data_IF_106093643803
#
_entry.id   IF_106093643803
#
_cell.length_a   1.000
_cell.length_b   1.000
_cell.length_c   1.000
_cell.angle_alpha   90.00
_cell.angle_beta   90.00
_cell.angle_gamma   90.00
#
_symmetry.space_group_name_H-M   'P 1'
#
loop_
_entity.id
_entity.type
_entity.pdbx_description
1 polymer ?
#
# COMPACT_ATOMS: atom_id res chain seq x y z
N UNK A 1 30.61 11.64 -53.25
CA UNK A 1 30.98 10.33 -52.43
C UNK A 1 30.29 9.48 -51.52
N UNK A 2 29.42 8.94 -52.47
CA UNK A 2 27.91 8.06 -51.10
C UNK A 2 27.80 7.55 -52.46
N UNK A 3 28.32 6.49 -53.03
CA UNK A 3 27.20 5.25 -53.64
C UNK A 3 28.69 4.11 -54.26
N UNK A 4 29.38 4.20 -53.23
CA UNK A 4 30.76 2.74 -53.03
C UNK A 4 30.71 1.87 -51.72
N UNK A 5 29.82 2.01 -51.21
CA UNK A 5 29.37 1.17 -49.70
C UNK A 5 28.28 0.58 -49.37
N UNK A 6 27.26 0.14 -50.60
CA UNK A 6 26.26 -0.82 -50.69
C UNK A 6 26.53 -1.75 -51.60
N UNK A 7 27.77 -2.18 -51.89
CA UNK A 7 27.75 -3.37 -52.88
C UNK A 7 29.47 -4.59 -51.91
N UNK A 8 29.03 -4.48 -50.72
CA UNK A 8 30.25 -5.73 -50.16
C UNK A 8 29.38 -5.96 -49.07
N UNK A 9 28.19 -6.30 -49.02
CA UNK A 9 27.34 -7.21 -47.87
C UNK A 9 26.72 -8.70 -48.60
N UNK A 10 26.61 -8.44 -50.25
CA UNK A 10 25.48 -9.78 -50.59
C UNK A 10 26.66 -10.40 -51.57
N UNK A 11 28.02 -11.50 -50.61
CA UNK A 11 28.69 -12.92 -51.18
C UNK A 11 27.75 -13.95 -50.40
N UNK A 12 26.85 -14.69 -51.13
CA UNK A 12 26.62 -16.03 -50.41
C UNK A 12 27.50 -16.74 -49.84
N UNK A 13 27.24 -17.11 -48.64
CA UNK A 13 27.73 -18.22 -47.82
C UNK A 13 26.93 -19.15 -48.28
N UNK A 14 27.56 -20.33 -48.21
CA UNK A 14 27.47 -22.23 -48.49
C UNK A 14 26.29 -22.43 -47.97
N UNK A 15 25.65 -23.67 -48.80
CA UNK A 15 24.96 -24.81 -47.56
C UNK A 15 25.38 -25.15 -46.41
N UNK A 16 24.33 -25.33 -45.88
CA UNK A 16 25.01 -26.25 -44.73
C UNK A 16 23.02 -26.83 -44.29
N UNK A 17 23.43 -28.22 -43.99
CA UNK A 17 22.25 -29.31 -44.27
C UNK A 17 21.00 -29.11 -43.27
N UNK A 18 20.16 -29.19 -43.64
CA UNK A 18 19.06 -29.44 -42.92
C UNK A 18 19.13 -30.51 -42.11
N UNK A 19 18.77 -29.73 -40.47
CA UNK A 19 18.38 -30.90 -39.61
C UNK A 19 17.45 -30.39 -38.90
N UNK A 20 16.13 -31.90 -38.90
CA UNK A 20 15.00 -31.16 -38.90
C UNK A 20 15.18 -31.03 -37.33
N UNK A 21 14.05 -29.60 -37.13
CA UNK A 21 13.76 -29.88 -35.72
C UNK A 21 13.15 -30.34 -34.89
N UNK A 22 13.44 -31.25 -34.09
CA UNK A 22 12.92 -31.79 -32.82
C UNK A 22 11.46 -31.71 -32.45
N UNK A 23 10.83 -32.56 -31.71
CA UNK A 23 9.67 -32.28 -31.19
C UNK A 23 10.02 -31.57 -30.61
N UNK A 24 8.89 -29.84 -30.51
CA UNK A 24 8.91 -28.71 -29.39
C UNK A 24 7.79 -29.93 -28.42
N UNK A 25 9.02 -29.80 -26.70
CA UNK A 25 8.13 -29.66 -25.81
C UNK A 25 7.07 -28.77 -25.35
N UNK A 26 6.13 -29.53 -25.58
CA UNK A 26 4.95 -29.02 -25.00
C UNK A 26 4.67 -28.44 -23.65
N UNK A 27 5.34 -27.69 -22.86
CA UNK A 27 5.19 -26.66 -22.30
C UNK A 27 3.61 -26.77 -21.90
N UNK A 28 3.18 -27.26 -20.92
CA UNK A 28 1.53 -27.69 -20.32
C UNK A 28 1.72 -26.04 -19.57
N UNK A 29 1.94 -25.29 -20.48
CA UNK A 29 0.67 -24.09 -19.85
C UNK A 29 -0.76 -24.23 -18.68
N UNK A 30 -0.55 -24.94 -17.67
CA UNK A 30 -1.94 -25.06 -17.09
C UNK A 30 -2.91 -23.69 -17.61
N UNK A 31 -4.13 -23.94 -17.79
CA UNK A 31 -5.13 -22.77 -17.59
C UNK A 31 -5.11 -22.21 -16.28
N UNK A 32 -4.96 -20.70 -16.00
CA UNK A 32 -4.21 -20.14 -15.00
C UNK A 32 -5.66 -20.82 -13.81
N UNK A 33 -5.65 -21.01 -12.98
CA UNK A 33 -7.03 -21.76 -12.04
C UNK A 33 -7.12 -19.85 -11.51
N UNK A 34 -8.26 -19.88 -11.62
CA UNK A 34 -9.27 -18.90 -10.88
C UNK A 34 -9.10 -19.07 -9.64
N UNK A 35 -8.32 -18.15 -8.97
CA UNK A 35 -8.31 -18.18 -7.97
C UNK A 35 -9.32 -17.26 -7.49
N UNK A 36 -10.13 -17.89 -6.90
CA UNK A 36 -11.16 -17.15 -6.12
C UNK A 36 -10.36 -16.21 -5.08
N UNK A 37 -10.83 -14.75 -4.96
CA UNK A 37 -10.31 -14.14 -4.14
C UNK A 37 -11.30 -14.34 -2.92
N UNK A 38 -11.29 -15.57 -2.13
CA UNK A 38 -11.82 -15.20 -0.91
C UNK A 38 -11.77 -13.96 0.10
N UNK A 39 -12.08 -12.96 -0.38
CA UNK A 39 -12.37 -11.87 0.52
C UNK A 39 -12.56 -12.29 2.00
N UNK A 40 -12.16 -13.16 2.89
CA UNK A 40 -12.37 -13.45 3.71
C UNK A 40 -11.90 -12.32 4.94
N UNK A 41 -12.86 -12.07 6.25
CA UNK A 41 -12.43 -11.00 6.98
C UNK A 41 -10.82 -11.51 7.43
N UNK A 42 -9.58 -11.41 7.39
CA UNK A 42 -8.46 -11.13 7.35
C UNK A 42 -8.21 -10.83 9.17
N UNK A 43 -8.44 -11.84 9.92
CA UNK A 43 -7.54 -11.72 11.22
C UNK A 43 -5.86 -11.22 11.10
N UNK A 44 -5.37 -9.59 11.74
CA UNK A 44 -3.87 -9.23 11.34
C UNK A 44 -2.74 -9.98 12.19
N UNK A 45 -2.20 -10.64 12.19
CA UNK A 45 -1.17 -11.24 12.85
C UNK A 45 -0.31 -9.30 13.11
N UNK A 46 -0.67 -10.14 14.74
CA UNK A 46 0.02 -8.77 15.62
C UNK A 46 1.25 -8.40 16.47
N UNK A 47 2.21 -8.08 15.71
CA UNK A 47 3.48 -8.17 16.52
C UNK A 47 3.88 -6.92 17.69
N UNK A 48 4.45 -7.27 18.97
CA UNK A 48 5.12 -6.95 20.05
C UNK A 48 6.16 -5.95 19.91
N UNK A 49 6.56 -5.22 20.81
CA UNK A 49 7.81 -4.55 20.93
C UNK A 49 9.02 -5.33 20.84
N UNK A 50 8.94 -6.68 21.44
CA UNK A 50 10.54 -7.54 20.97
C UNK A 50 10.46 -7.93 19.85
N UNK A 51 9.83 -7.82 19.07
CA UNK A 51 9.49 -8.33 17.90
C UNK A 51 9.75 -7.10 16.48
N UNK A 52 9.01 -6.63 16.78
CA UNK A 52 8.89 -5.39 15.94
C UNK A 52 9.96 -4.32 15.39
N UNK A 53 10.66 -4.16 17.17
CA UNK A 53 11.82 -3.25 17.90
C UNK A 53 11.60 -1.71 17.14
N UNK A 54 10.52 -1.24 17.11
CA UNK A 54 10.11 0.30 16.70
C UNK A 54 10.55 0.98 17.85
N UNK A 55 11.30 1.67 17.39
CA UNK A 55 12.00 3.11 18.59
C UNK A 55 10.80 4.12 18.81
N UNK A 56 10.07 4.11 19.87
CA UNK A 56 9.02 5.30 20.32
C UNK A 56 9.32 6.53 20.09
N UNK A 57 10.42 6.60 20.36
CA UNK A 57 10.81 7.96 20.29
C UNK A 57 11.12 8.43 18.95
N UNK A 58 11.28 8.22 18.07
CA UNK A 58 11.09 8.52 16.38
C UNK A 58 10.16 8.66 16.32
N UNK A 59 8.92 8.07 16.64
CA UNK A 59 7.16 8.12 15.95
C UNK A 59 7.16 9.87 16.26
N UNK A 60 6.28 10.75 15.38
CA UNK A 60 5.86 11.89 15.97
C UNK A 60 5.14 11.81 17.18
N UNK A 61 5.21 12.99 17.86
CA UNK A 61 4.38 13.21 19.27
C UNK A 61 2.93 13.65 18.59
N UNK A 62 2.94 14.48 17.73
CA UNK A 62 1.23 14.82 17.09
C UNK A 62 0.99 13.67 16.78
N UNK A 63 1.45 12.34 15.80
CA UNK A 63 0.83 11.54 15.15
C UNK A 63 0.69 10.72 16.33
N UNK A 64 0.85 10.81 17.83
CA UNK A 64 0.57 9.92 18.80
C UNK A 64 -0.32 10.47 19.23
N UNK A 65 -0.36 11.87 19.54
CA UNK A 65 -1.73 13.08 20.08
C UNK A 65 -2.81 12.39 19.05
N UNK A 66 -2.79 12.41 17.84
CA UNK A 66 -4.02 12.34 16.81
C UNK A 66 -4.59 10.66 17.23
N UNK A 67 -3.81 9.88 17.17
CA UNK A 67 -4.43 8.38 17.42
C UNK A 67 -5.21 8.81 18.79
N UNK A 68 -4.60 8.56 19.92
CA UNK A 68 -5.27 8.97 21.66
C UNK A 68 -6.21 9.58 21.20
N UNK A 69 -6.22 10.60 20.56
CA UNK A 69 -7.81 11.62 20.42
C UNK A 69 -8.61 10.76 19.87
N UNK A 70 -8.74 10.25 18.96
CA UNK A 70 -9.38 9.53 18.36
C UNK A 70 -9.93 8.17 19.39
N UNK A 71 -8.84 7.26 19.54
CA UNK A 71 -8.93 6.02 20.53
C UNK A 71 -9.75 6.60 22.05
N UNK A 72 -9.62 7.56 22.31
CA UNK A 72 -10.60 7.95 23.46
C UNK A 72 -11.93 8.94 23.25
N UNK A 73 -12.26 8.73 21.77
CA UNK A 73 -13.92 8.58 21.22
C UNK A 73 -14.17 7.58 20.69
N UNK A 74 -13.52 6.38 21.43
CA UNK A 74 -13.86 5.00 20.89
C UNK A 74 -13.75 4.75 19.45
N UNK A 75 -13.06 5.17 18.19
CA UNK A 75 -12.75 5.09 17.40
C UNK A 75 -11.55 4.29 17.10
N UNK A 76 -10.88 3.57 16.05
CA UNK A 76 -9.69 2.74 15.86
C UNK A 76 -8.91 4.22 15.17
N UNK A 77 -7.28 3.98 15.81
CA UNK A 77 -6.46 4.93 14.74
C UNK A 77 -4.95 4.64 14.92
N UNK A 78 -4.30 4.07 13.93
CA UNK A 78 -3.15 3.60 13.76
C UNK A 78 -2.08 4.69 12.75
N UNK A 79 -0.68 4.78 13.40
CA UNK A 79 0.19 5.31 12.42
C UNK A 79 0.28 4.34 11.09
N UNK A 80 0.23 4.29 9.88
CA UNK A 80 0.60 3.55 8.52
C UNK A 80 1.42 3.88 7.26
N UNK A 81 1.61 3.16 6.75
CA UNK A 81 2.24 3.89 5.53
C UNK A 81 3.97 3.85 5.65
N UNK A 82 4.52 4.86 4.49
CA UNK A 82 6.17 4.76 5.04
C UNK A 82 6.61 5.09 5.86
N UNK A 83 5.58 5.12 6.80
CA UNK A 83 6.24 6.02 8.04
C UNK A 83 6.45 4.48 9.44
N UNK A 84 5.61 3.72 9.20
CA UNK A 84 5.89 2.56 9.82
C UNK A 84 6.89 1.54 9.14
N UNK A 85 6.99 1.16 7.91
CA UNK A 85 7.80 0.99 7.38
C UNK A 85 9.28 1.40 7.65
N UNK A 86 9.63 2.98 7.74
CA UNK A 86 10.72 3.49 7.98
C UNK A 86 11.22 3.38 8.93
N UNK A 87 10.44 2.92 10.41
CA UNK A 87 10.32 3.13 11.39
C UNK A 87 11.18 1.76 12.14
N UNK A 88 10.22 0.38 10.77
CA UNK A 88 10.95 -0.82 11.41
C UNK A 88 12.27 -0.90 10.79
N UNK A 89 12.76 -0.32 10.07
CA UNK A 89 14.31 -0.26 9.66
C UNK A 89 14.99 0.69 9.97
N UNK A 90 14.70 1.03 11.67
CA UNK A 90 15.33 1.95 12.18
C UNK A 90 15.39 3.50 11.91
N UNK A 91 15.01 3.82 10.96
CA UNK A 91 15.22 4.82 10.36
C UNK A 91 13.77 6.06 10.64
N UNK A 92 14.24 7.19 10.49
CA UNK A 92 13.26 8.26 11.28
C UNK A 92 12.41 8.96 9.75
N UNK A 93 11.02 8.85 9.99
CA UNK A 93 10.14 9.04 9.40
C UNK A 93 10.28 10.72 8.55
N UNK A 94 9.91 10.75 7.37
CA UNK A 94 9.54 11.91 7.04
C UNK A 94 8.58 13.07 7.17
N UNK A 95 7.37 12.30 7.11
CA UNK A 95 6.01 12.51 7.42
C UNK A 95 5.56 11.41 8.08
N UNK A 96 4.68 11.47 8.56
CA UNK A 96 3.41 10.57 9.84
C UNK A 96 2.33 10.83 9.04
N UNK A 97 0.99 9.94 8.41
CA UNK A 97 -0.14 9.52 7.94
C UNK A 97 -0.60 8.80 9.16
N UNK A 98 -1.92 9.08 9.78
CA UNK A 98 -2.84 8.07 10.68
C UNK A 98 -4.14 7.54 9.61
N UNK A 99 -4.68 6.18 9.78
CA UNK A 99 -5.60 5.97 9.55
C UNK A 99 -6.33 5.51 10.39
N UNK A 100 -7.67 5.53 10.72
CA UNK A 100 -8.71 5.58 11.14
C UNK A 100 -9.93 4.80 10.60
N UNK A 101 -11.45 4.46 11.43
CA UNK A 101 -12.55 4.47 11.36
C UNK A 101 -13.89 5.57 11.29
N UNK A 102 -12.98 6.43 12.50
CA UNK A 102 -13.59 7.96 11.90
C UNK A 102 -13.87 8.48 10.59
N UNK A 103 -15.14 8.49 10.33
CA UNK A 103 -15.37 9.72 8.90
C UNK A 103 -14.49 10.58 9.35
N UNK A 104 -14.09 11.89 8.30
CA UNK A 104 -13.78 12.88 7.72
C UNK A 104 -14.07 13.56 8.55
N UNK A 105 -15.03 14.22 8.51
CA UNK A 105 -16.20 14.84 9.21
C UNK A 105 -16.61 14.61 10.77
N UNK A 106 -15.96 13.24 10.99
CA UNK A 106 -15.94 13.03 12.73
C UNK A 106 -14.64 13.34 13.02
N UNK A 107 -13.52 13.08 12.42
CA UNK A 107 -12.34 13.41 12.46
C UNK A 107 -11.83 14.90 12.18
N UNK A 108 -12.57 15.55 11.71
CA UNK A 108 -12.24 16.99 11.85
C UNK A 108 -12.94 17.74 13.20
N UNK A 109 -14.14 17.44 13.69
CA UNK A 109 -14.65 17.93 14.67
C UNK A 109 -13.62 17.87 15.65
N UNK A 110 -13.08 17.08 16.02
CA UNK A 110 -12.32 16.02 17.24
C UNK A 110 -11.21 17.46 17.16
N UNK A 111 -10.71 18.38 16.18
CA UNK A 111 -9.54 18.80 16.50
C UNK A 111 -9.90 19.95 15.71
N UNK A 112 -9.50 21.38 16.79
CA UNK A 112 -9.90 22.61 16.39
C UNK A 112 -9.08 23.09 14.85
N UNK A 113 -7.89 22.71 14.82
CA UNK A 113 -7.42 23.57 13.60
C UNK A 113 -6.97 21.56 12.70
N UNK A 114 -8.54 21.69 11.64
CA UNK A 114 -8.37 20.06 11.14
C UNK A 114 -9.08 20.68 9.95
N UNK A 115 -8.85 20.59 8.24
CA UNK A 115 -9.61 20.46 7.30
C UNK A 115 -9.23 19.15 6.74
N UNK A 116 -10.66 18.93 5.51
CA UNK A 116 -10.80 17.99 4.97
C UNK A 116 -10.65 18.51 3.19
N UNK A 117 -9.14 17.29 3.31
CA UNK A 117 -8.70 18.06 1.09
C UNK A 117 -9.20 16.82 0.62
N UNK A 118 -9.29 17.05 -0.67
CA UNK A 118 -9.33 16.07 -1.59
C UNK A 118 -10.98 16.01 -2.04
N UNK A 119 -11.05 15.57 -3.37
CA UNK A 119 -13.19 15.20 -3.25
C UNK A 119 -13.18 13.76 -3.82
N UNK A 120 -12.08 13.25 -3.94
CA UNK A 120 -12.33 11.52 -4.31
C UNK A 120 -11.73 10.36 -2.91
N UNK A 121 -10.71 11.22 -2.41
CA UNK A 121 -9.78 10.39 -1.21
C UNK A 121 -9.83 11.79 -0.55
N UNK A 122 -10.47 11.56 0.47
CA UNK A 122 -10.79 12.94 1.78
C UNK A 122 -9.72 12.30 2.86
N UNK A 123 -9.03 13.02 2.84
CA UNK A 123 -7.98 13.45 3.76
C UNK A 123 -7.77 14.29 4.93
N UNK A 124 -8.04 14.48 5.89
CA UNK A 124 -8.20 15.41 7.17
C UNK A 124 -6.77 15.35 7.39
N UNK A 125 -6.21 17.15 7.06
CA UNK A 125 -4.81 17.65 7.30
C UNK A 125 -5.53 18.47 9.26
N UNK A 126 -4.72 17.13 9.99
CA UNK A 126 -4.30 17.62 11.48
C UNK A 126 -3.20 18.58 11.60
N UNK A 127 -3.52 20.33 11.70
CA UNK A 127 -1.86 20.85 11.88
C UNK A 127 -1.83 21.38 13.26
N UNK A 128 -0.60 21.00 13.54
CA UNK A 128 0.04 21.26 14.82
C UNK A 128 1.28 22.51 14.52
N UNK A 129 1.04 23.61 15.11
CA UNK A 129 1.94 24.63 14.26
C UNK A 129 2.51 24.19 13.10
N UNK A 130 3.83 24.14 12.42
CA UNK A 130 4.07 24.08 11.02
C UNK A 130 4.16 22.34 10.75
N UNK A 131 3.79 21.42 11.70
CA UNK A 131 3.61 20.33 11.66
C UNK A 131 2.09 19.99 10.88
N UNK A 132 2.36 18.76 9.39
CA UNK A 132 0.85 18.70 9.50
C UNK A 132 0.63 16.73 9.45
N UNK A 133 -0.52 16.50 10.13
CA UNK A 133 -0.53 14.81 10.25
C UNK A 133 -1.81 14.76 9.47
N UNK A 134 -1.61 14.01 8.49
CA UNK A 134 -2.25 13.34 7.29
C UNK A 134 -3.99 12.46 8.02
N UNK A 135 -4.61 12.58 8.23
CA UNK A 135 -5.90 11.68 9.12
C UNK A 135 -6.71 11.02 7.81
N UNK A 136 -6.69 9.42 7.17
CA UNK A 136 -7.33 9.12 6.29
C UNK A 136 -8.83 7.88 6.79
N UNK A 137 -9.80 8.32 6.34
CA UNK A 137 -10.65 6.89 7.00
C UNK A 137 -10.56 5.71 6.30
N UNK A 138 -9.96 4.45 6.81
CA UNK A 138 -10.48 3.34 6.31
C UNK A 138 -11.48 3.04 4.86
N UNK A 139 -10.48 2.62 3.95
CA UNK A 139 -10.99 2.58 2.48
C UNK A 139 -11.73 1.30 2.34
N UNK A 140 -13.15 1.11 2.25
CA UNK A 140 -13.82 0.14 1.39
C UNK A 140 -13.25 -0.46 0.38
N UNK A 141 -13.44 -2.38 -0.07
CA UNK A 141 -13.09 -2.90 -1.27
C UNK A 141 -13.94 -2.19 -2.12
N UNK A 142 -13.76 -2.16 -3.27
CA UNK A 142 -14.42 -1.53 -4.37
C UNK A 142 -15.67 -2.37 -4.70
N UNK A 143 -16.68 -1.34 -4.21
CA UNK A 143 -17.85 -2.24 -4.62
C UNK A 143 -18.11 -2.06 -6.40
N UNK A 144 -18.63 -2.94 -6.87
CA UNK A 144 -19.15 -2.84 -8.45
C UNK A 144 -19.62 -1.73 -8.87
N UNK A 145 -20.46 -1.40 -7.83
CA UNK A 145 -20.96 0.30 -7.99
C UNK A 145 -20.43 1.67 -8.00
N UNK A 146 -19.29 1.45 -7.80
CA UNK A 146 -18.63 3.19 -8.00
C UNK A 146 -18.59 3.18 -8.84
N UNK A 147 -19.23 4.54 -9.40
CA UNK A 147 -18.79 5.31 -10.52
C UNK A 147 -17.89 5.55 -11.31
N UNK A 148 -17.29 5.29 -12.65
CA UNK A 148 -16.94 5.37 -13.47
C UNK A 148 -16.93 6.14 -14.52
N UNK A 149 -15.83 6.90 -14.35
CA UNK A 149 -15.59 7.87 -15.93
C UNK A 149 -15.80 6.99 -17.50
N UNK A 150 -15.26 7.82 -18.39
CA UNK A 150 -14.89 6.53 -19.68
C UNK A 150 -14.07 6.55 -19.94
N UNK A 151 -13.18 6.68 -19.24
CA UNK A 151 -11.45 6.16 -18.77
C UNK A 151 -11.25 4.83 -17.94
N UNK A 152 -12.29 4.55 -17.27
CA UNK A 152 -12.24 3.22 -16.01
C UNK A 152 -11.82 3.88 -15.01
N UNK A 153 -12.03 5.21 -14.58
CA UNK A 153 -11.36 6.01 -13.28
C UNK A 153 -12.57 5.70 -12.32
N UNK A 154 -12.00 5.97 -11.04
CA UNK A 154 -13.56 5.75 -10.04
C UNK A 154 -13.43 7.27 -9.57
N UNK A 155 -14.82 7.90 -10.29
CA UNK A 155 -15.24 8.95 -9.70
C UNK A 155 -15.72 9.14 -8.14
N UNK A 156 -16.07 8.56 -7.40
CA UNK A 156 -15.95 8.27 -5.78
C UNK A 156 -15.39 7.33 -5.72
N UNK A 157 -14.75 7.23 -4.57
CA UNK A 157 -14.04 6.15 -3.44
C UNK A 157 -13.80 6.47 -1.85
N UNK A 158 -14.99 7.17 -1.73
CA UNK A 158 -15.66 7.25 -0.61
C UNK A 158 -16.50 6.91 0.57
N UNK A 159 -16.11 5.26 -0.08
CA UNK A 159 -16.70 4.11 0.62
C UNK A 159 -15.95 3.54 1.87
N UNK A 160 -16.38 4.08 3.22
CA UNK A 160 -15.72 3.73 4.37
C UNK A 160 -15.74 2.26 4.77
N UNK A 161 -14.80 1.63 4.93
CA UNK A 161 -14.62 0.03 5.06
C UNK A 161 -13.85 -0.35 6.51
N UNK A 162 -13.61 -1.63 6.77
CA UNK A 162 -12.89 -2.02 7.45
C UNK A 162 -11.32 -1.82 7.62
N UNK A 163 -10.54 -2.33 8.35
CA UNK A 163 -8.91 -2.17 8.34
C UNK A 163 -8.59 -2.86 7.26
N UNK A 164 -8.98 -4.22 7.58
CA UNK A 164 -8.49 -5.22 6.82
C UNK A 164 -8.98 -5.21 5.34
N UNK A 165 -10.04 -4.26 4.71
CA UNK A 165 -10.40 -3.71 3.50
C UNK A 165 -9.15 -2.44 2.92
N UNK A 166 -8.85 -1.98 4.04
CA UNK A 166 -8.01 -1.10 3.69
C UNK A 166 -6.60 -1.45 3.38
N UNK A 167 -6.20 -2.51 4.50
CA UNK A 167 -4.89 -2.92 4.06
C UNK A 167 -5.32 -3.66 2.60
N UNK A 168 -5.91 -4.32 1.76
CA UNK A 168 -6.22 -5.06 0.80
C UNK A 168 -6.13 -3.93 -0.44
N UNK A 169 -5.93 -3.01 0.23
CA UNK A 169 -6.72 -1.73 -0.83
C UNK A 169 -5.05 -0.87 -0.89
N UNK A 170 -3.94 -0.95 -0.24
CA UNK A 170 -2.66 -0.66 -0.19
C UNK A 170 -1.95 -1.11 -1.68
N UNK A 171 -0.96 -0.71 -2.17
CA UNK A 171 -0.52 -0.84 -3.00
C UNK A 171 0.92 -2.07 -2.98
N UNK A 172 1.55 -2.16 -1.48
CA UNK A 172 2.79 -2.93 -1.47
C UNK A 172 2.59 -3.55 0.26
N UNK A 173 2.84 -4.91 0.39
CA UNK A 173 2.64 -5.24 1.65
C UNK A 173 3.53 -4.61 2.79
N UNK A 174 4.62 -4.34 2.81
CA UNK A 174 5.49 -3.26 3.73
C UNK A 174 5.16 -2.05 3.88
N UNK A 175 3.90 -1.54 3.21
CA UNK A 175 3.03 -0.30 3.11
C UNK A 175 1.93 -0.56 4.17
N UNK A 176 1.67 -1.61 4.26
CA UNK A 176 0.21 -2.11 4.51
C UNK A 176 0.20 -2.60 5.73
N UNK A 177 1.39 -1.91 6.62
CA UNK A 177 1.28 -2.10 7.99
C UNK A 177 0.31 -1.18 9.18
N UNK A 178 0.07 -1.23 10.22
CA UNK A 178 -0.30 -0.20 10.99
C UNK A 178 0.12 0.06 12.62
N UNK A 179 0.55 0.44 12.98
CA UNK A 179 1.90 0.95 14.09
C UNK A 179 0.38 1.60 14.92
N UNK A 180 0.10 0.45 16.52
CA UNK A 180 -0.80 1.22 17.39
C UNK A 180 0.25 1.92 18.53
N UNK A 181 0.38 3.11 18.51
CA UNK A 181 0.74 3.93 19.96
C UNK A 181 0.72 3.67 21.04
N UNK A 182 -0.50 3.35 20.91
CA UNK A 182 -1.19 2.66 22.80
C UNK A 182 -0.75 1.74 23.16
N UNK A 183 -0.62 0.68 22.50
CA UNK A 183 -0.38 -0.66 22.61
C UNK A 183 0.70 -1.04 22.59
N UNK A 184 1.82 -0.31 21.46
CA UNK A 184 2.98 -0.32 20.90
C UNK A 184 2.97 -1.72 20.34
N UNK A 185 2.04 -2.01 19.47
CA UNK A 185 2.08 -2.99 18.42
C UNK A 185 1.89 -2.42 16.90
N UNK A 186 2.11 -3.28 15.99
CA UNK A 186 2.36 -3.47 14.77
C UNK A 186 1.06 -4.82 14.26
N UNK A 187 0.15 -4.52 13.30
CA UNK A 187 -1.17 -5.09 12.97
C UNK A 187 -0.65 -5.50 11.17
N UNK A 188 -0.44 -6.47 11.13
CA UNK A 188 0.10 -7.09 9.32
C UNK A 188 -0.77 -8.14 8.97
N UNK A 189 -1.59 -7.87 7.61
CA UNK A 189 -2.53 -8.34 7.10
C UNK A 189 -1.70 -9.07 5.93
N UNK A 190 -1.20 -8.25 5.39
CA UNK A 190 -0.23 -9.43 4.44
C UNK A 190 0.96 -9.53 4.35
N UNK A 191 1.63 -10.17 5.52
CA UNK A 191 2.95 -10.32 5.43
C UNK A 191 3.68 -9.22 5.04
N UNK A 192 3.96 -8.42 5.35
CA UNK A 192 4.45 -7.01 5.06
C UNK A 192 6.05 -7.20 6.19
N UNK A 193 5.78 -7.78 7.30
CA UNK A 193 7.16 -7.96 8.24
C UNK A 193 8.07 -9.09 7.88
N UNK A 194 7.44 -10.03 7.50
CA UNK A 194 8.38 -10.79 6.80
C UNK A 194 8.71 -10.48 5.25
N UNK A 195 8.14 -9.85 4.37
CA UNK A 195 8.78 -9.04 3.15
C UNK A 195 9.46 -8.09 3.81
N UNK A 196 9.39 -7.58 4.86
CA UNK A 196 10.35 -6.14 4.87
C UNK A 196 11.70 -7.19 4.91
N UNK A 197 11.83 -7.84 6.29
CA UNK A 197 12.97 -8.84 6.88
C UNK A 197 13.68 -9.35 5.64
N UNK A 198 12.88 -9.89 4.63
CA UNK A 198 13.43 -10.47 3.46
C UNK A 198 13.44 -9.34 2.20
N UNK A 199 13.47 -8.16 2.56
CA UNK A 199 13.76 -6.92 1.66
C UNK A 199 13.32 -6.91 0.15
N UNK A 200 12.05 -7.74 0.18
CA UNK A 200 10.82 -7.87 -1.06
C UNK A 200 9.84 -6.87 -0.83
N UNK A 201 10.06 -6.46 -2.27
CA UNK A 201 8.82 -5.91 -2.69
C UNK A 201 7.51 -6.18 -3.06
N UNK A 202 6.87 -6.66 -2.81
CA UNK A 202 5.29 -7.62 -2.93
C UNK A 202 4.22 -6.55 -3.33
N UNK A 203 3.86 -6.67 -4.09
CA UNK A 203 2.17 -5.79 -4.19
C UNK A 203 1.60 -6.54 -3.82
N UNK A 204 0.19 -6.10 -3.15
CA UNK A 204 -1.01 -7.09 -2.85
C UNK A 204 -1.86 -6.70 -3.90
N UNK A 205 -2.53 -8.20 -4.26
CA UNK A 205 -3.05 -8.53 -5.36
C UNK A 205 -2.88 -9.88 -6.01
#
# INVERSE_FOLDING_TARGET
>A
MIKKLFKRMFSKPATLGRETPGPAAHLNLGTPKKVKASYGVHKPKVWGVAEHKIDRRLVSHNAIRVCETLQSKGYKAFVVGGAVRDLLLGMRPKDFDVATDASPEQTQRLFRRARVIGRRFQIVHVMFGPETIETSTFRALASASNEKDEHGRVLRDNEFGRQDEDASRRDFTVNAMYYDPSTETVWDYHHGMEDLRARVLRMIG
#
